data_IF_873695711706
#
_entry.id   IF_873695711706
#
_cell.length_a   1.000
_cell.length_b   1.000
_cell.length_c   1.000
_cell.angle_alpha   90.00
_cell.angle_beta   90.00
_cell.angle_gamma   90.00
#
_symmetry.space_group_name_H-M   'P 1'
#
loop_
_entity.id
_entity.type
_entity.pdbx_description
1 polymer ?
#
# COMPACT_ATOMS: atom_id res chain seq x y z
N UNK A 1 8.54 16.63 4.54
CA UNK A 1 8.45 15.80 3.58
C UNK A 1 7.17 15.35 3.27
N UNK A 2 5.97 15.38 3.10
CA UNK A 2 4.50 15.38 2.98
C UNK A 2 4.68 13.67 1.38
N UNK A 3 3.54 12.72 1.63
CA UNK A 3 3.67 11.49 0.99
C UNK A 3 3.45 11.60 -0.75
N UNK A 4 3.18 13.25 -1.02
CA UNK A 4 2.71 13.47 -2.57
C UNK A 4 4.34 14.04 -2.99
N UNK A 5 5.20 14.74 -1.92
CA UNK A 5 6.47 14.93 -2.98
C UNK A 5 7.54 13.61 -2.42
N UNK A 6 7.14 13.10 -1.90
CA UNK A 6 7.72 11.44 -1.69
C UNK A 6 7.62 10.63 -3.06
N UNK A 7 6.39 10.47 -3.35
CA UNK A 7 5.77 9.80 -4.57
C UNK A 7 6.29 10.14 -5.87
N UNK A 8 6.69 11.64 -5.67
CA UNK A 8 6.95 12.31 -7.02
C UNK A 8 8.76 12.17 -6.95
N UNK A 9 9.08 12.46 -5.94
CA UNK A 9 10.58 12.18 -6.18
C UNK A 9 10.98 10.43 -6.74
N UNK A 10 10.03 9.25 -6.24
CA UNK A 10 10.25 7.84 -6.75
C UNK A 10 10.13 7.56 -8.09
N UNK A 11 8.69 8.47 -8.40
CA UNK A 11 8.57 8.33 -9.62
C UNK A 11 9.41 8.76 -10.81
N UNK A 12 9.86 10.34 -10.22
CA UNK A 12 11.36 10.49 -11.06
C UNK A 12 12.30 9.98 -10.97
N UNK A 13 12.99 9.00 -9.98
CA UNK A 13 13.75 8.03 -10.34
C UNK A 13 13.89 6.75 -10.57
N UNK A 14 12.54 6.29 -10.71
CA UNK A 14 12.66 4.62 -10.94
C UNK A 14 11.66 4.64 -11.85
N UNK A 15 10.95 3.60 -12.62
CA UNK A 15 10.04 3.06 -13.24
C UNK A 15 8.65 2.61 -12.72
N UNK A 16 8.66 3.37 -11.44
CA UNK A 16 7.73 3.16 -10.49
C UNK A 16 6.37 4.24 -10.83
N UNK A 17 5.42 4.03 -10.25
CA UNK A 17 4.17 5.04 -10.30
C UNK A 17 3.40 4.69 -8.96
N UNK A 18 4.35 5.48 -8.13
CA UNK A 18 3.51 5.33 -6.94
C UNK A 18 1.65 5.69 -6.45
N UNK A 19 0.92 5.19 -5.44
CA UNK A 19 -0.26 5.36 -5.63
C UNK A 19 -0.30 5.98 -4.10
N UNK A 20 -0.78 7.27 -4.18
CA UNK A 20 -0.62 7.76 -2.80
C UNK A 20 -2.48 7.33 -2.15
N UNK A 21 -2.31 7.14 -0.74
CA UNK A 21 -3.26 6.64 -0.15
C UNK A 21 -3.64 7.51 1.21
N UNK A 22 -4.52 7.84 1.40
CA UNK A 22 -4.50 8.52 2.76
C UNK A 22 -5.54 8.21 3.66
N UNK A 23 -6.31 7.35 3.66
CA UNK A 23 -7.09 6.63 4.03
C UNK A 23 -6.97 4.89 4.20
N UNK A 24 -6.48 4.30 5.58
CA UNK A 24 -5.82 2.89 5.09
C UNK A 24 -7.08 2.26 4.22
N UNK A 25 -8.19 2.21 4.44
CA UNK A 25 -9.61 1.99 4.55
C UNK A 25 -9.72 1.97 2.60
N UNK A 26 -9.05 2.62 2.13
CA UNK A 26 -9.01 2.85 0.73
C UNK A 26 -8.20 1.86 0.28
N UNK A 27 -7.23 1.37 0.83
CA UNK A 27 -5.97 0.43 0.55
C UNK A 27 -7.08 -0.97 -0.41
N UNK A 28 -8.38 -1.27 0.38
CA UNK A 28 -8.91 -2.34 0.01
C UNK A 28 -9.30 -2.36 -1.20
N UNK A 29 -10.08 -0.77 -1.45
CA UNK A 29 -10.40 -0.55 -2.65
C UNK A 29 -9.53 -0.80 -4.33
N UNK A 30 -8.30 -0.49 -3.56
CA UNK A 30 -7.58 -0.04 -4.63
C UNK A 30 -6.33 -1.08 -4.99
N UNK A 31 -5.96 -2.15 -3.86
CA UNK A 31 -5.42 -3.24 -3.92
C UNK A 31 -5.48 -4.33 -4.87
N UNK A 32 -6.91 -4.55 -5.12
CA UNK A 32 -7.40 -5.46 -5.93
C UNK A 32 -7.02 -5.27 -6.89
N UNK A 33 -6.46 -3.81 -7.77
CA UNK A 33 -7.05 -3.67 -9.27
C UNK A 33 -5.28 -3.17 -9.64
N UNK A 34 -4.37 -3.81 -8.58
CA UNK A 34 -2.97 -3.76 -8.77
C UNK A 34 -2.15 -4.68 -8.46
N UNK A 35 -2.22 -6.10 -7.51
CA UNK A 35 -2.13 -7.41 -7.39
C UNK A 35 -2.54 -8.23 -8.03
N UNK A 36 -1.18 -8.78 -8.30
CA UNK A 36 -1.63 -10.48 -9.41
C UNK A 36 -1.66 -11.83 -8.49
N UNK A 37 -1.81 -12.63 -8.95
CA UNK A 37 -1.88 -13.93 -8.39
C UNK A 37 -0.46 -13.95 -8.45
N UNK A 38 -0.04 -15.35 -6.61
CA UNK A 38 1.44 -15.06 -6.27
C UNK A 38 1.84 -13.82 -6.28
N UNK A 39 1.87 -12.81 -6.45
CA UNK A 39 2.05 -11.76 -5.64
C UNK A 39 2.45 -11.45 -3.82
N UNK A 40 3.64 -11.40 -3.48
CA UNK A 40 4.02 -11.05 -1.94
C UNK A 40 3.60 -9.47 -1.66
N UNK A 41 2.79 -9.32 -0.91
CA UNK A 41 3.07 -7.70 -0.20
C UNK A 41 3.85 -7.87 1.25
N UNK A 42 3.94 -6.47 0.88
CA UNK A 42 4.69 -5.93 2.35
C UNK A 42 4.14 -4.84 3.16
N UNK A 43 4.28 -5.00 3.98
CA UNK A 43 3.67 -3.63 4.69
C UNK A 43 4.99 -3.50 5.70
N UNK A 44 5.28 -2.13 5.32
CA UNK A 44 6.49 -0.65 5.69
C UNK A 44 6.63 -0.11 6.13
N UNK A 45 7.00 0.30 7.43
CA UNK A 45 6.98 1.50 8.20
C UNK A 45 6.66 1.15 9.84
N UNK A 46 7.37 2.25 10.35
CA UNK A 46 7.56 2.23 11.47
C UNK A 46 6.59 3.00 12.71
N UNK A 47 5.55 3.04 12.04
CA UNK A 47 4.09 3.87 12.72
C UNK A 47 2.56 2.94 12.82
N UNK A 48 1.88 3.61 12.26
CA UNK A 48 0.70 2.67 12.40
C UNK A 48 0.31 1.74 11.47
N UNK A 49 1.68 1.58 10.72
CA UNK A 49 1.21 0.27 9.60
C UNK A 49 0.78 -0.98 9.91
N UNK A 50 0.81 -1.13 11.27
CA UNK A 50 0.31 -2.16 11.69
C UNK A 50 -0.85 -2.44 11.63
N UNK A 51 -1.66 -1.84 11.32
CA UNK A 51 -2.86 -1.57 11.73
C UNK A 51 -3.70 -1.52 10.27
N UNK A 52 -2.93 -1.73 9.00
CA UNK A 52 -2.71 -2.05 7.95
C UNK A 52 -2.45 -3.67 7.16
N UNK A 53 -1.34 -3.96 8.64
CA UNK A 53 -1.79 -5.09 8.27
C UNK A 53 -2.37 -6.34 8.99
N UNK A 54 -3.30 -6.15 9.82
CA UNK A 54 -3.98 -6.18 10.39
C UNK A 54 -5.31 -6.06 9.86
N UNK A 55 -5.83 -5.39 8.72
CA UNK A 55 -7.12 -5.29 8.29
C UNK A 55 -6.47 -5.96 6.93
N UNK A 56 -5.72 -6.30 6.32
CA UNK A 56 -5.29 -7.21 5.04
C UNK A 56 -5.51 -8.66 6.04
N UNK A 57 -4.87 -9.27 6.99
CA UNK A 57 -5.17 -10.26 7.09
C UNK A 57 -6.79 -10.11 8.00
N UNK A 58 -7.38 -9.58 8.34
CA UNK A 58 -9.20 -9.53 8.84
C UNK A 58 -9.46 -9.75 7.23
N UNK A 59 -9.68 -9.28 6.14
CA UNK A 59 -10.32 -9.54 5.11
C UNK A 59 -9.97 -10.71 3.71
N UNK A 60 -8.91 -10.69 3.80
CA UNK A 60 -8.25 -11.69 3.00
C UNK A 60 -7.32 -13.05 3.62
N UNK A 61 -6.57 -13.43 4.79
CA UNK A 61 -6.14 -14.51 5.16
C UNK A 61 -7.30 -14.85 6.57
N UNK A 62 -8.75 -14.47 6.47
CA UNK A 62 -9.78 -15.31 7.15
C UNK A 62 -10.81 -15.96 6.57
N UNK A 63 -10.63 -15.87 4.70
CA UNK A 63 -11.54 -17.18 3.86
C UNK A 63 -11.05 -18.18 3.38
#
# INVERSE_FOLDING_TARGET
INSGTLANAIRQRSSLDPIVIKNTNEVLKILPNVIQNNDVVLTLGAGDIHDLSALLIQEYAGS
#
